data_IF_718700084152
#
_entry.id   IF_718700084152
#
_cell.length_a   1.000
_cell.length_b   1.000
_cell.length_c   1.000
_cell.angle_alpha   90.00
_cell.angle_beta   90.00
_cell.angle_gamma   90.00
#
_symmetry.space_group_name_H-M   'P 1'
#
loop_
_entity.id
_entity.type
_entity.pdbx_description
1 polymer ?
#
# COMPACT_ATOMS: atom_id res chain seq x y z
N UNK A 1 6.83 2.97 -6.40
CA UNK A 1 5.45 3.09 -7.31
C UNK A 1 5.17 4.21 -7.81
N UNK A 2 4.54 4.27 -8.88
CA UNK A 2 4.30 5.69 -10.12
C UNK A 2 2.62 5.88 -9.25
N UNK A 3 2.64 7.42 -9.28
CA UNK A 3 1.24 7.69 -9.40
C UNK A 3 1.15 8.93 -9.94
N UNK A 4 -0.22 9.69 -10.12
CA UNK A 4 -0.46 10.94 -10.89
C UNK A 4 -1.14 11.47 -9.66
N UNK A 5 -1.12 12.97 -9.51
CA UNK A 5 -2.19 13.39 -8.76
C UNK A 5 -2.61 14.58 -9.73
N UNK A 6 -3.69 14.69 -9.35
CA UNK A 6 -4.02 16.26 -9.74
C UNK A 6 -4.29 17.34 -8.71
N UNK A 7 -4.02 17.03 -7.34
CA UNK A 7 -3.22 18.01 -6.50
C UNK A 7 -1.73 18.57 -6.50
N UNK A 8 -1.30 19.59 -5.90
CA UNK A 8 -0.46 19.97 -5.77
C UNK A 8 0.81 18.59 -4.65
N UNK A 9 1.99 18.74 -5.00
CA UNK A 9 2.97 17.64 -4.35
C UNK A 9 2.79 17.51 -2.84
N UNK A 10 2.83 19.48 -2.37
CA UNK A 10 2.85 19.16 -1.26
C UNK A 10 1.45 19.04 -0.20
N UNK A 11 0.51 18.33 -1.22
CA UNK A 11 -0.97 18.47 -0.58
C UNK A 11 -0.89 16.41 -0.75
N UNK A 12 -0.36 16.19 -1.57
CA UNK A 12 0.06 14.29 -1.72
C UNK A 12 0.05 13.71 -0.74
N UNK A 13 1.10 14.22 0.23
CA UNK A 13 1.35 12.91 1.59
C UNK A 13 0.55 13.16 2.78
N UNK A 14 -0.22 14.41 2.66
CA UNK A 14 -1.22 14.64 3.44
C UNK A 14 -2.94 14.15 3.32
N UNK A 15 -3.35 14.03 1.83
CA UNK A 15 -4.83 14.24 1.28
C UNK A 15 -4.29 12.87 0.79
N UNK A 16 -3.72 12.91 -0.49
CA UNK A 16 -3.98 11.80 -1.63
C UNK A 16 -3.77 10.29 -0.92
N UNK A 17 -2.21 10.38 -0.26
CA UNK A 17 -1.85 9.60 -0.25
C UNK A 17 -2.59 8.41 1.20
N UNK A 18 -3.58 8.82 2.11
CA UNK A 18 -4.15 8.87 3.17
C UNK A 18 -5.36 8.50 2.30
N UNK A 19 -5.63 8.96 1.89
CA UNK A 19 -7.66 9.27 1.35
C UNK A 19 -7.62 8.13 0.33
N UNK A 20 -6.48 7.62 -0.43
CA UNK A 20 -6.43 6.22 -1.62
C UNK A 20 -5.97 4.96 -0.26
N UNK A 21 -5.33 4.93 0.44
CA UNK A 21 -4.53 4.33 1.02
C UNK A 21 -3.98 3.64 0.60
N UNK A 22 -2.75 4.18 -0.05
CA UNK A 22 -2.02 4.13 -0.33
C UNK A 22 -0.71 3.24 0.61
N UNK A 23 -0.33 3.69 1.86
CA UNK A 23 0.11 3.40 2.93
C UNK A 23 -0.37 1.16 2.62
N UNK A 24 -1.67 1.18 2.82
CA UNK A 24 -1.85 0.01 2.34
C UNK A 24 -1.69 -0.61 1.68
N UNK A 25 -1.72 -0.12 0.31
CA UNK A 25 -1.24 -0.93 -0.71
C UNK A 25 0.63 -1.57 -0.94
N UNK A 26 1.16 -0.06 -0.36
CA UNK A 26 2.79 -0.26 -0.38
C UNK A 26 2.83 -1.62 0.40
N UNK A 27 2.32 -1.53 1.66
CA UNK A 27 1.96 -2.74 2.85
C UNK A 27 2.12 -4.31 1.97
N UNK A 28 0.61 -3.83 1.17
CA UNK A 28 0.89 -5.28 0.27
C UNK A 28 1.85 -5.66 0.00
N UNK A 29 2.44 -4.74 -1.47
CA UNK A 29 3.75 -5.19 -1.82
C UNK A 29 4.60 -5.60 -1.17
N UNK A 30 5.20 -4.98 0.01
CA UNK A 30 6.23 -5.87 0.92
C UNK A 30 5.21 -7.13 1.45
N UNK A 31 4.35 -7.06 1.71
CA UNK A 31 4.17 -8.24 1.87
C UNK A 31 4.27 -9.92 1.09
N UNK A 32 4.21 -9.44 -0.02
CA UNK A 32 3.86 -10.36 -1.36
C UNK A 32 5.28 -10.67 -1.44
N UNK A 33 6.39 -9.52 -1.43
CA UNK A 33 7.94 -9.61 -1.55
C UNK A 33 8.48 -10.49 -0.27
N UNK A 34 7.93 -9.93 0.73
CA UNK A 34 8.11 -11.31 1.98
C UNK A 34 8.35 -12.85 1.62
N UNK A 35 6.72 -12.86 1.23
CA UNK A 35 6.32 -14.40 1.30
C UNK A 35 7.17 -14.94 -0.39
N UNK A 36 7.40 -13.92 -1.34
CA UNK A 36 8.02 -14.49 -2.42
C UNK A 36 9.63 -14.68 -1.41
N UNK A 37 10.46 -14.19 -0.81
CA UNK A 37 11.50 -14.50 -0.32
C UNK A 37 11.36 -15.90 -0.13
N UNK A 38 10.28 -15.99 1.44
CA UNK A 38 10.64 -17.09 2.12
C UNK A 38 10.18 -18.59 1.49
N UNK A 39 9.46 -18.41 0.43
CA UNK A 39 9.27 -19.50 -0.88
C UNK A 39 10.55 -19.50 -1.82
N UNK A 40 11.11 -18.81 -2.13
CA UNK A 40 12.31 -18.50 -3.64
C UNK A 40 13.45 -19.30 -2.46
N UNK A 41 13.60 -18.61 -1.43
CA UNK A 41 15.08 -18.13 -0.73
C UNK A 41 15.26 -19.08 0.48
N UNK A 42 13.99 -19.60 1.60
CA UNK A 42 13.48 -20.21 2.48
C UNK A 42 13.64 -19.67 3.79
N UNK A 43 14.19 -17.93 3.38
CA UNK A 43 14.10 -16.68 4.58
C UNK A 43 13.44 -15.62 4.43
N UNK A 44 12.81 -15.09 5.92
CA UNK A 44 12.51 -13.86 5.30
C UNK A 44 13.31 -12.39 6.05
N UNK A 45 13.77 -11.83 4.79
CA UNK A 45 14.23 -10.85 5.69
C UNK A 45 13.07 -9.61 6.45
N UNK A 46 14.33 -9.23 7.30
CA UNK A 46 13.98 -8.02 8.02
C UNK A 46 12.86 -6.90 7.29
N UNK A 47 12.00 -6.28 8.04
CA UNK A 47 11.01 -5.70 7.11
C UNK A 47 12.15 -4.41 6.75
N UNK A 48 13.25 -3.57 7.61
CA UNK A 48 13.39 -2.94 7.20
C UNK A 48 15.08 -2.73 5.97
N UNK A 49 14.85 -4.39 5.36
CA UNK A 49 16.05 -4.53 4.14
C UNK A 49 15.01 -3.96 2.75
N UNK A 50 14.15 -3.57 3.22
CA UNK A 50 12.96 -2.86 1.93
C UNK A 50 12.67 -1.51 2.13
N UNK A 51 13.23 -0.40 1.43
CA UNK A 51 12.46 0.26 1.18
C UNK A 51 10.94 0.94 -0.44
N UNK A 52 10.54 1.72 0.44
CA UNK A 52 9.02 1.61 -0.13
C UNK A 52 9.53 3.03 -1.03
N UNK A 53 9.48 3.55 -1.78
CA UNK A 53 8.84 4.75 -2.57
C UNK A 53 7.78 4.65 -3.65
N UNK A 54 7.22 6.18 -3.61
CA UNK A 54 6.04 6.54 -4.53
C UNK A 54 7.03 7.79 -4.99
N UNK A 55 6.59 7.51 -6.88
CA UNK A 55 6.74 9.12 -7.66
C UNK A 55 6.10 9.36 -7.77
N UNK A 56 5.64 10.94 -7.10
CA UNK A 56 4.25 11.06 -7.50
C UNK A 56 4.27 12.29 -8.18
N UNK A 57 3.36 12.39 -9.06
CA UNK A 57 3.36 13.43 -10.99
C UNK A 57 2.32 14.39 -10.44
N UNK A 58 2.21 15.92 -10.64
CA UNK A 58 1.49 16.35 -10.54
C UNK A 58 0.74 16.33 -12.73
N UNK A 59 -0.11 16.12 -12.19
CA UNK A 59 -1.17 16.47 -13.78
C UNK A 59 -1.83 17.88 -14.28
N UNK A 60 -1.43 18.45 -13.78
CA UNK A 60 -1.92 20.08 -13.43
C UNK A 60 -0.72 20.84 -13.24
N UNK A 61 -0.88 22.36 -13.56
CA UNK A 61 0.39 23.16 -13.69
C UNK A 61 1.27 22.82 -14.14
N UNK A 62 2.58 22.94 -13.59
CA UNK A 62 3.92 22.80 -13.96
C UNK A 62 4.34 21.52 -14.31
N UNK A 63 2.76 20.48 -13.82
CA UNK A 63 4.04 18.83 -14.47
C UNK A 63 5.24 17.93 -13.16
N UNK A 64 4.83 19.16 -12.05
CA UNK A 64 6.40 18.33 -10.72
C UNK A 64 6.03 17.02 -10.73
N UNK A 65 7.25 16.59 -10.48
CA UNK A 65 7.28 15.05 -9.81
C UNK A 65 8.09 15.46 -8.73
N UNK A 66 8.39 14.37 -7.82
CA UNK A 66 8.69 14.08 -6.91
C UNK A 66 8.73 12.77 -5.93
N UNK A 67 9.69 12.49 -5.54
CA UNK A 67 9.83 11.02 -4.54
C UNK A 67 9.40 11.20 -2.92
N UNK A 68 8.74 10.38 -2.80
CA UNK A 68 8.42 10.50 -1.59
C UNK A 68 8.77 9.08 -1.21
N UNK A 69 9.88 8.83 -0.09
CA UNK A 69 10.53 8.11 1.20
C UNK A 69 9.43 7.34 2.06
N UNK A 70 8.41 6.08 2.09
CA UNK A 70 7.83 5.54 2.77
C UNK A 70 8.44 5.33 4.21
N UNK A 71 7.83 6.24 5.19
CA UNK A 71 8.50 5.34 6.37
C UNK A 71 8.16 3.87 7.10
N UNK A 72 9.02 3.30 7.20
CA UNK A 72 9.04 2.28 7.75
C UNK A 72 8.02 1.69 8.65
N UNK A 73 7.66 2.41 9.47
CA UNK A 73 6.45 2.07 10.20
C UNK A 73 5.26 2.53 9.87
N UNK A 74 5.05 3.05 8.70
CA UNK A 74 3.84 4.02 8.18
C UNK A 74 3.81 2.61 7.15
N UNK A 75 5.04 1.46 5.97
CA UNK A 75 4.62 1.06 5.99
C UNK A 75 4.19 -0.25 6.38
N UNK A 76 4.99 -0.72 7.67
CA UNK A 76 4.54 -1.71 8.79
C UNK A 76 3.14 -1.62 8.98
N UNK A 77 2.63 -0.43 9.20
CA UNK A 77 0.77 -0.21 9.37
C UNK A 77 0.47 -0.39 8.45
N UNK A 78 0.73 -0.62 7.22
CA UNK A 78 -0.20 -0.76 6.00
C UNK A 78 -0.47 -1.93 6.00
N UNK A 79 1.03 -3.15 5.86
CA UNK A 79 1.21 -4.48 6.23
C UNK A 79 -0.08 -5.22 6.90
N UNK A 80 0.44 -4.76 8.12
CA UNK A 80 -0.70 -5.09 9.32
C UNK A 80 -2.17 -4.96 8.56
N UNK A 81 -2.55 -4.03 8.07
CA UNK A 81 -3.95 -3.22 7.94
C UNK A 81 -4.45 -4.64 6.75
N UNK A 82 -3.50 -4.65 5.52
CA UNK A 82 -3.45 -5.51 4.64
C UNK A 82 -3.88 -6.98 4.91
N UNK A 83 -2.59 -7.32 5.90
CA UNK A 83 -3.08 -8.62 6.56
C UNK A 83 -3.77 -8.95 7.29
N UNK A 84 -5.46 -8.08 7.31
CA UNK A 84 -5.85 -7.90 8.42
C UNK A 84 -7.57 -7.95 7.41
N UNK A 85 -7.09 -7.77 6.52
CA UNK A 85 -8.45 -7.53 5.25
C UNK A 85 -8.01 -8.70 4.89
N UNK A 86 -7.03 -9.05 4.76
CA UNK A 86 -6.78 -10.63 3.81
C UNK A 86 -7.59 -12.10 4.84
N UNK A 87 -7.25 -11.40 6.23
CA UNK A 87 -8.25 -13.02 6.92
C UNK A 87 -9.14 -12.55 6.69
N UNK A 88 -9.53 -11.17 7.21
CA UNK A 88 -11.23 -10.94 6.55
C UNK A 88 -12.20 -11.48 5.71
N UNK A 89 -11.28 -11.59 4.36
CA UNK A 89 -11.53 -12.15 2.80
C UNK A 89 -11.24 -13.61 3.36
N UNK A 90 -10.08 -14.25 3.81
CA UNK A 90 -10.42 -15.98 4.20
C UNK A 90 -11.23 -16.31 4.50
N UNK A 91 -11.99 -15.42 5.81
CA UNK A 91 -12.90 -15.99 6.78
C UNK A 91 -13.86 -15.89 5.92
N UNK A 92 -14.48 -14.64 4.92
CA UNK A 92 -15.76 -15.13 3.82
C UNK A 92 -15.90 -15.80 3.22
N UNK A 93 -14.43 -16.18 2.57
CA UNK A 93 -14.33 -17.56 1.17
C UNK A 93 -15.10 -19.00 1.99
N UNK A 94 -14.52 -18.88 3.64
CA UNK A 94 -15.39 -20.29 3.95
C UNK A 94 -16.63 -20.19 5.04
N UNK A 95 -16.80 -18.73 5.10
CA UNK A 95 -18.25 -19.02 6.03
C UNK A 95 -19.26 -18.28 4.68
N UNK A 96 -18.97 -17.74 4.01
CA UNK A 96 -19.63 -16.95 2.61
C UNK A 96 -19.84 -15.35 3.48
N UNK A 97 -19.98 -14.46 2.49
CA UNK A 97 -20.21 -13.39 2.31
C UNK A 97 -21.34 -12.66 2.83
N UNK A 98 -21.53 -11.33 3.58
CA UNK A 98 -22.74 -10.95 3.98
C UNK A 98 -23.69 -10.44 2.88
N UNK A 99 -25.12 -11.05 3.23
CA UNK A 99 -26.14 -10.78 1.76
C UNK A 99 -25.80 -8.71 1.94
N UNK A 100 -25.67 -8.20 2.66
CA UNK A 100 -25.96 -6.85 2.82
C UNK A 100 -24.93 -6.20 1.32
N UNK A 101 -24.38 -6.34 1.01
CA UNK A 101 -23.33 -6.06 -0.20
C UNK A 101 -24.42 -4.94 -0.83
N UNK A 102 -23.62 -3.89 -1.17
CA UNK A 102 -24.59 -2.68 -1.55
C UNK A 102 -23.25 -2.54 -3.04
N UNK A 103 -23.80 -2.88 -4.34
CA UNK A 103 -23.18 -2.52 -5.58
C UNK A 103 -23.21 -1.19 -5.88
N UNK A 104 -22.71 -0.55 -6.46
CA UNK A 104 -22.25 0.87 -6.62
C UNK A 104 -21.80 1.08 -7.74
#
# INVERSE_FOLDING_TARGET
DLKTTGHLLEQFMNGSFWNFHYHRQMGMYLWMLLQFCKKEYGYTPKDWTFQANIIAVETTGSNRASVFNIDSDILNIGRLEFCRLLKMVAYCEINGYSDDVTFI
#
